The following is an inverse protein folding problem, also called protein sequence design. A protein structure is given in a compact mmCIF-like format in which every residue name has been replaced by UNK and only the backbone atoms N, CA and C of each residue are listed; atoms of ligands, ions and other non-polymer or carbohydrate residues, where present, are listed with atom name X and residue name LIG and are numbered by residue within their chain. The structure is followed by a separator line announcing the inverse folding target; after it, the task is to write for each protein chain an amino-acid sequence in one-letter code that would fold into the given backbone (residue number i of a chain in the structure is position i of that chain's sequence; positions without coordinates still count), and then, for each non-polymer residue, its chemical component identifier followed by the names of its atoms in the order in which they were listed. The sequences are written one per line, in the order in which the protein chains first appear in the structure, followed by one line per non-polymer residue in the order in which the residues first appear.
data_IF_927725725707
#
_entry.id   IF_927725725707
#
_cell.length_a   1.000
_cell.length_b   1.000
_cell.length_c   1.000
_cell.angle_alpha   90.00
_cell.angle_beta   90.00
_cell.angle_gamma   90.00
#
_symmetry.space_group_name_H-M   'P 1'
#
loop_
_entity.id
_entity.type
_entity.pdbx_description
1 polymer ?
#
# COMPACT_ATOMS: atom_id res chain seq x y z
N UNK A 1 33.01 25.23 11.21
CA UNK A 1 31.21 25.30 10.71
C UNK A 1 31.20 25.54 9.19
N UNK A 2 31.24 24.01 8.28
CA UNK A 2 30.60 23.91 7.06
C UNK A 2 30.15 22.06 7.24
N UNK A 3 29.04 21.80 6.71
CA UNK A 3 28.74 20.75 6.96
C UNK A 3 27.83 20.15 5.63
N UNK A 4 28.85 19.59 5.12
CA UNK A 4 28.49 19.14 3.54
C UNK A 4 29.62 17.69 3.84
N UNK A 5 29.76 16.74 4.50
CA UNK A 5 30.95 15.59 4.32
C UNK A 5 29.97 14.27 5.80
N UNK A 6 28.81 14.10 5.57
CA UNK A 6 28.70 12.89 5.97
C UNK A 6 27.61 11.96 4.99
N UNK A 7 27.30 12.25 3.48
CA UNK A 7 26.14 11.71 3.34
C UNK A 7 27.05 10.56 1.93
N UNK A 8 28.03 9.88 2.73
CA UNK A 8 28.64 8.89 2.08
C UNK A 8 29.00 7.54 2.36
N UNK A 9 27.81 7.53 3.01
CA UNK A 9 28.22 5.58 3.87
C UNK A 9 26.60 5.31 3.77
N UNK A 10 25.73 4.54 2.83
CA UNK A 10 24.83 3.06 3.14
C UNK A 10 24.25 3.17 1.71
N UNK A 11 25.57 2.72 0.67
CA UNK A 11 24.91 2.22 -1.00
C UNK A 11 25.87 0.82 -0.51
N UNK A 12 25.92 -0.06 -0.24
CA UNK A 12 26.97 -1.19 -0.45
C UNK A 12 26.89 -2.68 0.49
N UNK A 13 25.47 -3.31 0.00
CA UNK A 13 25.80 -4.55 0.41
C UNK A 13 23.88 -5.23 -0.22
N UNK A 14 23.99 -5.25 -0.85
CA UNK A 14 23.11 -6.47 -2.01
C UNK A 14 23.95 -7.24 -3.02
N UNK A 15 24.72 -7.74 -2.40
CA UNK A 15 25.58 -9.08 -3.72
C UNK A 15 25.48 -10.40 -3.32
N UNK A 16 24.19 -11.06 -4.08
CA UNK A 16 23.98 -12.61 -3.58
C UNK A 16 23.22 -12.95 -4.99
N UNK A 17 24.45 -13.96 -5.47
CA UNK A 17 24.21 -14.45 -6.80
C UNK A 17 23.21 -15.62 -6.46
N UNK A 18 22.67 -15.94 -7.85
CA UNK A 18 22.70 -17.54 -8.25
C UNK A 18 22.13 -17.34 -9.64
N UNK A 19 22.90 -17.72 -10.70
CA UNK A 19 23.26 -17.92 -12.05
C UNK A 19 21.68 -18.89 -12.65
N UNK A 20 20.56 -18.34 -13.28
CA UNK A 20 20.24 -18.90 -14.32
C UNK A 20 20.33 -18.34 -15.68
N UNK A 21 21.04 -19.55 -16.33
CA UNK A 21 21.83 -19.40 -18.03
C UNK A 21 20.00 -19.01 -18.77
N UNK A 22 20.04 -17.75 -19.30
CA UNK A 22 18.90 -17.48 -20.35
C UNK A 22 19.18 -17.80 -21.67
N UNK A 23 18.66 -18.39 -22.66
CA UNK A 23 18.93 -18.71 -24.03
C UNK A 23 18.84 -17.74 -24.55
N UNK A 24 19.93 -17.27 -25.41
CA UNK A 24 19.85 -15.66 -26.02
C UNK A 24 19.07 -16.51 -27.56
N UNK A 25 17.84 -15.77 -27.93
CA UNK A 25 17.08 -15.62 -29.32
C UNK A 25 18.18 -15.08 -30.37
N UNK A 26 18.14 -15.64 -31.49
CA UNK A 26 18.92 -15.56 -32.83
C UNK A 26 18.24 -13.92 -33.41
N UNK A 27 19.16 -13.43 -33.85
CA UNK A 27 19.05 -11.71 -34.73
C UNK A 27 18.04 -11.98 -35.59
N UNK A 28 16.82 -11.94 -35.57
CA UNK A 28 16.38 -11.19 -37.24
C UNK A 28 15.36 -9.72 -37.07
N UNK A 29 15.85 -8.90 -37.81
CA UNK A 29 15.50 -7.97 -37.74
C UNK A 29 14.24 -7.80 -38.31
N UNK A 30 13.19 -7.06 -37.54
CA UNK A 30 11.64 -6.49 -37.87
C UNK A 30 11.33 -5.48 -36.26
N UNK A 31 10.87 -4.34 -37.23
CA UNK A 31 10.91 -3.50 -35.88
C UNK A 31 9.41 -3.50 -35.38
N UNK A 32 10.13 -3.96 -33.90
CA UNK A 32 8.45 -4.44 -32.80
C UNK A 32 8.86 -3.34 -32.57
N UNK A 33 7.23 -2.48 -31.82
CA UNK A 33 6.91 -1.64 -31.04
C UNK A 33 7.52 -2.00 -29.65
N UNK A 34 8.73 -1.33 -29.24
CA UNK A 34 9.24 -1.48 -27.84
C UNK A 34 8.60 -0.80 -26.70
N UNK A 35 6.98 -1.74 -26.29
CA UNK A 35 7.02 -1.55 -24.99
C UNK A 35 7.66 -2.49 -24.52
N UNK A 36 8.72 -2.02 -23.53
CA UNK A 36 9.84 -2.72 -22.84
C UNK A 36 8.98 -3.55 -21.99
N UNK A 37 8.89 -4.94 -21.85
CA UNK A 37 8.33 -5.99 -20.81
C UNK A 37 8.14 -5.27 -19.53
N UNK A 38 7.66 -4.68 -18.91
CA UNK A 38 8.28 -4.51 -17.66
C UNK A 38 7.78 -5.65 -17.13
N UNK A 39 8.86 -6.40 -16.45
CA UNK A 39 8.91 -7.46 -15.96
C UNK A 39 8.65 -7.64 -14.35
N UNK A 40 6.89 -7.51 -14.51
CA UNK A 40 6.65 -7.02 -12.80
C UNK A 40 6.58 -8.36 -12.45
N UNK A 41 7.32 -8.87 -11.17
CA UNK A 41 7.26 -9.76 -10.40
C UNK A 41 5.91 -9.72 -9.76
N UNK A 42 5.05 -10.56 -9.65
CA UNK A 42 4.26 -10.53 -8.52
C UNK A 42 4.52 -11.12 -7.82
N UNK A 43 4.57 -10.51 -6.61
CA UNK A 43 5.08 -11.89 -5.43
C UNK A 43 3.91 -12.67 -5.27
N UNK A 44 4.36 -14.01 -4.16
CA UNK A 44 3.65 -15.28 -3.81
C UNK A 44 3.82 -14.60 -2.69
N UNK A 45 2.65 -13.85 -1.73
CA UNK A 45 3.00 -13.53 -0.27
C UNK A 45 2.41 -14.76 0.45
N UNK A 46 1.54 -15.66 -0.16
CA UNK A 46 1.19 -16.98 0.76
C UNK A 46 1.51 -18.06 0.25
N UNK A 47 2.47 -19.01 1.25
CA UNK A 47 2.58 -20.20 1.18
C UNK A 47 2.06 -20.99 2.12
N UNK A 48 2.23 -22.34 1.44
CA UNK A 48 1.03 -23.41 1.99
C UNK A 48 2.14 -24.00 2.88
N UNK A 49 1.93 -24.46 3.78
CA UNK A 49 3.14 -25.34 4.84
C UNK A 49 2.05 -27.12 5.23
N UNK A 50 2.76 -27.89 4.93
CA UNK A 50 3.00 -29.29 4.74
C UNK A 50 3.15 -29.97 6.30
N UNK A 51 2.56 -30.12 7.13
CA UNK A 51 3.29 -30.52 8.27
C UNK A 51 2.82 -31.90 8.28
N UNK A 52 2.65 -32.23 7.33
CA UNK A 52 2.61 -34.44 7.04
C UNK A 52 1.87 -34.89 8.09
N UNK A 53 0.80 -33.86 8.95
CA UNK A 53 -0.60 -34.56 9.44
C UNK A 53 -1.70 -34.63 8.27
N UNK A 54 -3.03 -35.13 8.86
CA UNK A 54 -4.24 -35.55 8.05
C UNK A 54 -4.84 -34.44 8.25
N UNK A 55 -4.78 -33.94 7.28
CA UNK A 55 -6.48 -32.65 6.84
C UNK A 55 -5.21 -31.39 5.70
N UNK A 56 -6.07 -30.70 5.54
CA UNK A 56 -6.31 -29.27 4.69
C UNK A 56 -4.91 -28.91 5.18
N UNK A 57 -4.04 -28.88 4.11
CA UNK A 57 -2.76 -27.95 4.35
C UNK A 57 -2.60 -26.25 4.37
N UNK A 58 -1.92 -25.99 5.57
CA UNK A 58 -2.03 -24.91 6.52
C UNK A 58 -1.96 -23.48 5.39
N UNK A 59 -2.18 -22.17 5.21
CA UNK A 59 -2.05 -21.46 4.40
C UNK A 59 -1.41 -20.42 5.79
N UNK A 60 0.03 -19.84 5.63
CA UNK A 60 0.72 -19.01 5.77
C UNK A 60 1.21 -17.69 5.67
N UNK A 61 0.91 -16.51 5.36
CA UNK A 61 1.12 -15.44 4.48
C UNK A 61 2.60 -14.58 5.68
N UNK A 62 3.70 -13.97 4.39
CA UNK A 62 4.35 -13.28 4.88
C UNK A 62 4.13 -12.08 6.19
N UNK A 63 4.25 -12.22 7.29
CA UNK A 63 4.08 -11.05 7.95
C UNK A 63 4.35 -9.69 7.55
N UNK A 64 5.21 -9.61 6.79
CA UNK A 64 6.08 -8.03 6.30
C UNK A 64 5.37 -7.52 5.29
N UNK A 65 4.60 -8.51 4.62
CA UNK A 65 3.65 -8.68 2.92
C UNK A 65 2.49 -7.70 3.79
N UNK A 66 2.02 -8.09 4.93
CA UNK A 66 0.71 -7.84 5.58
C UNK A 66 0.84 -6.33 6.70
N UNK A 67 1.98 -6.06 6.65
CA UNK A 67 2.01 -4.92 7.69
C UNK A 67 2.42 -3.96 6.53
N UNK A 68 3.18 -4.08 5.03
CA UNK A 68 2.83 -3.05 4.55
C UNK A 68 1.63 -2.74 3.66
N UNK A 69 1.07 -3.71 3.44
CA UNK A 69 -0.36 -3.40 2.56
C UNK A 69 -1.61 -3.43 3.83
N UNK A 70 -1.68 -2.80 4.93
CA UNK A 70 -2.85 -2.49 6.08
C UNK A 70 -2.15 -1.42 6.08
N UNK A 71 -1.08 -0.74 5.76
CA UNK A 71 -0.16 0.40 6.16
C UNK A 71 -1.32 1.54 5.67
N UNK A 72 -1.47 2.67 6.29
CA UNK A 72 -2.13 4.15 5.82
C UNK A 72 -1.77 4.05 4.44
N UNK A 73 -0.70 4.17 3.67
CA UNK A 73 -0.45 4.72 2.33
C UNK A 73 -0.96 3.72 1.33
N UNK A 74 -1.64 2.47 1.45
CA UNK A 74 -1.94 1.47 0.41
C UNK A 74 -3.61 1.49 0.79
N UNK A 75 -4.44 1.59 1.44
CA UNK A 75 -5.76 1.63 1.86
C UNK A 75 -6.68 0.53 1.75
N UNK A 76 -6.09 -0.44 1.42
CA UNK A 76 -6.89 -1.81 0.89
C UNK A 76 -8.09 -2.26 1.70
N UNK A 77 -8.73 -2.55 1.51
CA UNK A 77 -10.01 -3.22 2.46
C UNK A 77 -10.03 -4.28 3.08
N UNK A 78 -9.65 -4.58 4.13
CA UNK A 78 -9.34 -6.20 4.49
C UNK A 78 -10.44 -7.47 3.76
N UNK A 79 -11.49 -7.26 3.73
CA UNK A 79 -12.10 -7.66 2.31
C UNK A 79 -11.75 -7.93 1.22
N UNK A 80 -11.29 -7.23 0.34
CA UNK A 80 -10.71 -6.83 -0.73
C UNK A 80 -9.34 -7.86 -0.75
N UNK A 81 -8.11 -7.34 0.20
CA UNK A 81 -7.19 -8.46 0.38
C UNK A 81 -7.28 -9.58 0.88
N UNK A 82 -8.16 -9.93 1.82
CA UNK A 82 -9.04 -11.51 1.74
C UNK A 82 -9.13 -11.92 0.58
N UNK A 83 -10.09 -11.84 -0.35
CA UNK A 83 -10.16 -11.64 -1.92
C UNK A 83 -9.27 -12.30 -2.66
N UNK A 84 -8.33 -11.72 -2.70
CA UNK A 84 -6.51 -11.20 -2.92
C UNK A 84 -6.08 -12.33 -2.57
N UNK A 85 -6.25 -12.74 -1.68
CA UNK A 85 -5.20 -13.94 -0.73
C UNK A 85 -5.71 -15.09 -1.15
N UNK A 86 -7.15 -15.12 -1.29
CA UNK A 86 -7.87 -16.61 -1.29
C UNK A 86 -8.37 -16.94 -0.47
N UNK A 87 -8.55 -16.29 0.78
CA UNK A 87 -8.81 -16.80 2.12
C UNK A 87 -10.12 -15.68 2.62
N UNK A 88 -10.25 -16.76 3.53
CA UNK A 88 -11.49 -15.52 4.47
C UNK A 88 -11.42 -14.92 5.56
N UNK A 89 -12.33 -13.67 5.84
CA UNK A 89 -11.83 -12.53 6.11
C UNK A 89 -11.28 -12.63 7.92
N UNK A 90 -12.08 -14.10 8.06
CA UNK A 90 -11.76 -14.19 9.57
C UNK A 90 -10.66 -14.57 9.83
N UNK A 91 -10.35 -15.46 8.91
CA UNK A 91 -8.62 -16.33 8.88
C UNK A 91 -7.61 -15.01 9.04
N UNK A 92 -7.70 -13.93 7.80
CA UNK A 92 -6.76 -13.12 7.74
C UNK A 92 -6.79 -12.06 9.17
N UNK A 93 -8.22 -11.68 9.97
CA UNK A 93 -8.29 -11.05 11.11
C UNK A 93 -8.00 -11.72 11.99
N UNK A 94 -7.73 -13.32 12.15
CA UNK A 94 -6.89 -13.90 13.08
C UNK A 94 -5.54 -13.89 13.33
N UNK A 95 -4.82 -14.23 12.06
CA UNK A 95 -3.83 -13.78 11.34
C UNK A 95 -3.23 -12.92 11.96
N UNK A 96 -3.74 -11.52 11.81
CA UNK A 96 -3.45 -10.16 12.15
C UNK A 96 -3.41 -10.14 13.58
N UNK A 97 -4.33 -10.76 14.07
CA UNK A 97 -4.38 -10.89 15.56
C UNK A 97 -3.17 -11.12 16.38
N UNK A 98 -2.82 -12.44 15.82
CA UNK A 98 -1.55 -13.12 16.37
C UNK A 98 -0.20 -12.56 15.90
N UNK A 99 0.14 -11.42 14.76
CA UNK A 99 1.05 -11.13 14.56
C UNK A 99 1.05 -9.35 15.10
N UNK A 100 -0.02 -8.91 15.86
CA UNK A 100 -0.32 -7.87 16.47
C UNK A 100 -0.41 -6.18 15.34
N UNK A 101 -0.63 -6.93 14.42
CA UNK A 101 -0.75 -6.08 12.77
C UNK A 101 -2.71 -5.65 12.98
N UNK A 102 -2.51 -4.58 13.63
CA UNK A 102 -3.79 -3.57 13.32
C UNK A 102 -4.16 -2.58 12.10
N UNK A 103 -5.14 -2.31 11.97
CA UNK A 103 -5.40 -0.86 11.49
C UNK A 103 -6.31 0.08 11.86
N UNK A 104 -4.97 0.93 11.80
CA UNK A 104 -5.22 2.23 12.30
C UNK A 104 -5.92 3.47 11.19
N UNK A 105 -6.42 4.48 12.24
CA UNK A 105 -7.31 5.75 11.12
C UNK A 105 -5.43 6.75 11.38
N UNK A 106 -5.29 7.51 10.60
CA UNK A 106 -4.46 8.45 10.54
C UNK A 106 -4.42 9.33 11.60
N UNK A 107 -4.08 9.87 12.78
CA UNK A 107 -4.12 10.57 14.11
C UNK A 107 -3.90 12.18 13.66
N UNK A 108 -4.91 12.24 12.63
CA UNK A 108 -5.05 13.62 12.23
C UNK A 108 -6.24 14.43 12.95
N UNK A 109 -5.65 15.68 13.98
CA UNK A 109 -6.49 16.28 14.68
C UNK A 109 -7.61 16.98 13.66
N UNK A 110 -8.98 17.09 14.33
CA UNK A 110 -10.09 18.07 13.36
C UNK A 110 -9.56 19.02 12.27
N UNK A 111 -8.75 19.79 13.74
CA UNK A 111 -8.23 21.11 13.41
C UNK A 111 -7.28 21.18 11.69
N UNK A 112 -6.28 20.50 11.94
CA UNK A 112 -5.53 19.70 10.75
C UNK A 112 -6.08 19.56 9.47
N UNK A 113 -7.09 18.28 9.93
CA UNK A 113 -8.43 18.44 8.78
C UNK A 113 -8.72 19.26 8.25
N UNK A 114 -9.70 20.26 8.76
CA UNK A 114 -10.23 21.58 8.79
C UNK A 114 -9.25 22.30 7.27
N UNK A 115 -8.33 22.35 7.90
CA UNK A 115 -7.38 23.36 7.11
C UNK A 115 -6.91 21.98 5.91
N UNK A 116 -6.06 21.17 5.52
CA UNK A 116 -6.04 20.57 4.45
C UNK A 116 -7.59 20.43 3.35
N UNK A 117 -8.58 20.87 3.83
CA UNK A 117 -9.99 20.85 3.35
C UNK A 117 -10.03 22.14 2.97
N UNK A 118 -10.13 22.70 3.54
CA UNK A 118 -10.07 24.46 2.71
C UNK A 118 -9.23 24.38 1.92
N UNK A 119 -7.58 24.75 2.24
CA UNK A 119 -6.41 24.46 1.39
C UNK A 119 -7.37 24.14 -0.25
N UNK A 120 -7.82 22.74 -0.08
CA UNK A 120 -8.15 22.06 -1.37
C UNK A 120 -9.44 22.55 -2.09
N UNK A 121 -10.31 23.06 -0.88
CA UNK A 121 -11.55 24.04 -1.44
C UNK A 121 -11.35 25.29 -1.84
N UNK A 122 -9.86 25.95 -1.54
CA UNK A 122 -9.74 27.60 -2.03
C UNK A 122 -9.12 26.80 -3.52
N UNK A 123 -8.29 25.37 -3.60
CA UNK A 123 -7.96 26.15 -4.87
C UNK A 123 -9.25 24.99 -5.91
N UNK A 124 -10.19 24.21 -5.32
CA UNK A 124 -11.10 23.83 -6.06
C UNK A 124 -12.51 23.85 -5.52
N UNK A 125 -12.98 25.09 -5.38
CA UNK A 125 -14.20 25.32 -4.90
C UNK A 125 -15.39 24.31 -5.15
N UNK A 126 -15.65 23.91 -6.31
CA UNK A 126 -16.85 22.94 -6.72
C UNK A 126 -16.60 21.80 -6.44
N UNK A 127 -15.17 21.29 -6.03
CA UNK A 127 -14.86 19.71 -5.58
C UNK A 127 -16.00 18.94 -4.02
N UNK A 128 -16.77 18.09 -4.67
CA UNK A 128 -17.57 17.18 -3.62
C UNK A 128 -16.29 16.34 -2.67
N UNK A 129 -17.38 15.62 -1.87
CA UNK A 129 -16.55 14.78 -0.69
C UNK A 129 -15.76 14.16 -1.50
N UNK A 130 -16.70 13.12 -2.63
CA UNK A 130 -15.56 11.88 -3.49
C UNK A 130 -14.24 12.57 -3.47
N UNK A 131 -13.91 13.89 -3.83
CA UNK A 131 -12.55 14.56 -4.45
C UNK A 131 -12.06 14.82 -3.28
N UNK A 132 -12.32 15.34 -2.27
CA UNK A 132 -11.45 15.32 -1.26
C UNK A 132 -10.98 14.14 -0.40
N UNK A 133 -11.94 13.24 -0.32
CA UNK A 133 -11.53 11.83 0.02
C UNK A 133 -10.12 11.19 -1.01
N UNK A 134 -10.48 11.40 -2.00
CA UNK A 134 -9.36 11.03 -2.67
C UNK A 134 -7.84 11.69 -2.83
N UNK A 135 -8.04 13.29 -2.65
CA UNK A 135 -7.28 13.86 -2.21
C UNK A 135 -6.41 13.26 -0.83
N UNK A 136 -7.00 13.32 -0.09
CA UNK A 136 -6.65 12.77 1.70
C UNK A 136 -6.00 10.88 1.30
N UNK A 137 -6.06 10.29 0.19
CA UNK A 137 -5.51 9.31 0.06
C UNK A 137 -4.42 9.38 -0.74
N UNK A 138 -4.37 10.26 -1.65
CA UNK A 138 -3.70 10.89 -2.29
C UNK A 138 -1.76 11.62 -1.48
N UNK A 139 -2.60 11.93 -0.54
CA UNK A 139 -1.51 12.31 0.63
C UNK A 139 -1.31 11.62 1.36
N UNK A 140 -2.03 9.85 1.92
CA UNK A 140 -1.53 8.83 3.01
C UNK A 140 -2.21 9.40 3.58
N UNK A 141 -3.03 9.91 3.95
CA UNK A 141 -4.02 9.78 5.09
C UNK A 141 -5.37 8.50 5.41
N UNK A 142 -5.51 8.39 6.14
CA UNK A 142 -6.76 7.19 6.16
C UNK A 142 -7.55 7.66 7.03
N UNK A 143 -8.75 8.61 6.81
CA UNK A 143 -9.74 9.47 8.03
C UNK A 143 -10.82 8.51 7.95
N UNK A 144 -11.67 8.60 9.06
CA UNK A 144 -12.86 8.38 9.07
C UNK A 144 -13.53 8.93 8.40
N UNK A 145 -14.72 8.12 7.47
CA UNK A 145 -15.63 8.71 6.42
C UNK A 145 -16.61 10.06 7.11
N UNK A 146 -17.07 10.00 8.10
CA UNK A 146 -17.86 10.82 9.07
C UNK A 146 -17.44 12.39 9.61
N UNK A 147 -15.93 11.99 9.87
CA UNK A 147 -14.67 12.77 10.46
C UNK A 147 -14.72 13.96 8.92
N UNK A 148 -14.31 13.15 7.91
CA UNK A 148 -14.67 13.91 6.52
C UNK A 148 -15.62 15.18 6.27
N UNK A 149 -16.81 14.37 6.59
CA UNK A 149 -18.00 14.44 5.90
C UNK A 149 -18.70 16.04 6.92
N UNK A 150 -18.30 15.87 8.43
CA UNK A 150 -18.20 16.78 9.55
C UNK A 150 -16.96 18.02 9.17
N UNK A 151 -16.27 17.81 8.61
CA UNK A 151 -15.12 18.76 8.27
C UNK A 151 -15.03 19.15 6.98
N UNK A 152 -15.56 18.84 6.37
CA UNK A 152 -16.02 20.01 4.74
C UNK A 152 -17.64 20.35 4.79
N UNK A 153 -18.73 19.88 5.82
CA UNK A 153 -19.16 20.74 6.66
C UNK A 153 -19.15 21.85 7.01
N UNK A 154 -18.25 22.08 8.13
CA UNK A 154 -17.88 23.16 8.94
C UNK A 154 -16.74 23.96 7.57
N UNK A 155 -16.32 23.79 6.76
CA UNK A 155 -15.32 24.43 5.88
C UNK A 155 -16.47 25.51 4.94
N UNK A 156 -17.89 24.63 4.12
CA UNK A 156 -18.52 24.94 3.07
C UNK A 156 -19.80 25.81 3.78
N UNK A 157 -19.47 25.65 5.27
CA UNK A 157 -20.80 26.67 5.70
C UNK A 157 -20.05 28.04 6.93
N UNK A 158 -18.77 27.78 6.16
CA UNK A 158 -18.17 29.45 6.88
C UNK A 158 -18.13 30.03 5.47
N UNK A 159 -18.64 30.01 4.54
CA UNK A 159 -18.43 30.60 3.16
C UNK A 159 -19.54 31.71 2.69
#
# INVERSE_FOLDING_TARGET
MPWESVFCTILLLCECAKSVSCPVPSSDGTPTNYRADIHVCIPQPVTILRTGKWGRPQKVIDPSFLDETVSNFRQIKLTELACLLGMHRNMLCSYMKHHGIECHYSALSNAELDQVIMQFKAARPDSGLCYVIGHLQALGHHVQYQRVLHSLCRVDHIR
#
